data_IF_747253550036
#
_entry.id   IF_747253550036
#
_cell.length_a   1.000
_cell.length_b   1.000
_cell.length_c   1.000
_cell.angle_alpha   90.00
_cell.angle_beta   90.00
_cell.angle_gamma   90.00
#
_symmetry.space_group_name_H-M   'P 1'
#
loop_
_entity.id
_entity.type
_entity.pdbx_description
1 polymer ?
#
# COMPACT_ATOMS: atom_id res chain seq x y z
N UNK A 1 1.22 -4.14 13.27
CA UNK A 1 1.13 -3.64 14.38
C UNK A 1 1.28 -2.11 14.12
N UNK A 2 0.47 -1.14 15.20
CA UNK A 2 0.21 -0.29 15.31
C UNK A 2 0.84 0.76 15.69
N UNK A 3 1.87 1.23 14.70
CA UNK A 3 3.10 2.59 14.80
C UNK A 3 2.52 3.66 14.85
N UNK A 4 3.05 4.46 15.43
CA UNK A 4 3.18 6.07 15.45
C UNK A 4 2.56 6.62 14.08
N UNK A 5 3.81 6.31 13.22
CA UNK A 5 3.33 6.41 11.74
C UNK A 5 1.81 5.94 11.10
N UNK A 6 1.33 4.46 11.48
CA UNK A 6 0.49 4.58 10.58
C UNK A 6 -0.55 4.65 11.19
N UNK A 7 -0.49 5.33 13.13
CA UNK A 7 -2.10 5.92 13.41
C UNK A 7 -1.93 7.18 12.58
N UNK A 8 -0.95 7.89 12.53
CA UNK A 8 -0.93 9.61 11.64
C UNK A 8 -1.55 9.65 10.15
N UNK A 9 -0.62 8.53 9.99
CA UNK A 9 -1.80 7.92 8.46
C UNK A 9 -3.00 7.92 8.45
N UNK A 10 -3.51 6.96 9.40
CA UNK A 10 -4.82 6.67 9.53
C UNK A 10 -5.87 8.01 10.04
N UNK A 11 -5.21 8.70 10.91
CA UNK A 11 -5.90 9.93 11.01
C UNK A 11 -5.91 10.96 10.09
N UNK A 12 -4.66 11.33 9.30
CA UNK A 12 -4.85 11.94 7.88
C UNK A 12 -5.98 11.18 7.03
N UNK A 13 -5.95 10.38 6.71
CA UNK A 13 -6.63 9.82 5.73
C UNK A 13 -8.36 9.67 6.12
N UNK A 14 -8.45 9.73 7.38
CA UNK A 14 -9.92 9.80 8.05
C UNK A 14 -10.41 11.46 8.24
N UNK A 15 -9.65 12.21 8.61
CA UNK A 15 -10.04 13.85 8.26
C UNK A 15 -10.36 14.00 6.71
N UNK A 16 -10.09 12.93 5.40
CA UNK A 16 -10.94 13.98 4.33
C UNK A 16 -12.21 14.04 3.97
N UNK A 17 -12.63 14.83 3.67
CA UNK A 17 -13.98 14.56 3.53
C UNK A 17 -14.52 14.35 2.41
N UNK A 18 -15.32 13.17 1.93
CA UNK A 18 -16.11 12.65 0.70
C UNK A 18 -14.93 12.07 -0.04
N UNK A 19 -14.15 11.05 0.68
CA UNK A 19 -12.65 10.56 -0.16
C UNK A 19 -13.31 10.15 -1.03
N UNK A 20 -12.20 9.81 -2.22
CA UNK A 20 -12.33 9.20 -3.12
C UNK A 20 -12.92 7.54 -2.77
N UNK A 21 -12.84 6.67 -3.87
CA UNK A 21 -13.06 5.59 -4.11
C UNK A 21 -11.36 4.78 -3.67
N UNK A 22 -10.61 5.15 -3.89
CA UNK A 22 -8.90 4.91 -3.50
C UNK A 22 -8.23 5.17 -2.22
N UNK A 23 -8.88 6.09 -1.85
CA UNK A 23 -8.63 6.79 -0.65
C UNK A 23 -9.86 6.30 0.26
N UNK A 24 -10.48 5.83 0.13
CA UNK A 24 -11.31 4.16 1.03
C UNK A 24 -10.41 3.40 0.94
N UNK A 25 -10.12 2.81 -0.22
CA UNK A 25 -9.32 1.26 -0.52
C UNK A 25 -7.92 1.53 0.90
N UNK A 26 -7.19 2.51 0.58
CA UNK A 26 -5.92 2.86 1.33
C UNK A 26 -6.54 2.90 2.67
N UNK A 27 -7.79 3.72 3.22
CA UNK A 27 -7.62 4.07 4.53
C UNK A 27 -7.81 2.57 5.63
N UNK A 28 -9.12 2.03 4.67
CA UNK A 28 -9.38 0.77 5.25
C UNK A 28 -8.06 -0.34 5.35
N UNK A 29 -7.23 -0.29 4.41
CA UNK A 29 -5.96 -1.38 4.30
C UNK A 29 -4.96 -0.90 5.53
N UNK A 30 -5.17 0.65 5.92
CA UNK A 30 -3.94 1.01 7.19
C UNK A 30 -4.96 0.61 8.27
N UNK A 31 -6.37 0.81 8.35
CA UNK A 31 -6.93 0.35 9.12
C UNK A 31 -6.83 -1.00 10.20
N UNK A 32 -6.96 -2.01 9.03
CA UNK A 32 -6.52 -3.40 9.02
C UNK A 32 -5.40 -3.43 9.77
N UNK A 33 -4.24 -3.41 8.89
CA UNK A 33 -2.69 -3.15 9.63
C UNK A 33 -2.65 -2.77 10.70
N UNK A 34 -3.50 -2.36 11.32
CA UNK A 34 -3.17 -1.49 12.30
C UNK A 34 -3.76 -2.39 13.57
N UNK A 35 -5.07 -3.15 13.06
CA UNK A 35 -5.70 -3.65 13.87
C UNK A 35 -5.31 -5.14 13.66
N UNK A 36 -4.55 -5.78 13.15
CA UNK A 36 -4.45 -7.09 13.32
C UNK A 36 -4.80 -8.14 12.16
N UNK A 37 -4.44 -9.08 11.98
CA UNK A 37 -4.65 -9.41 10.25
C UNK A 37 -4.62 -11.35 10.45
N UNK A 38 -5.08 -12.47 10.09
CA UNK A 38 -4.88 -13.79 9.56
C UNK A 38 -3.65 -13.83 8.96
N UNK A 39 -2.49 -12.97 8.47
CA UNK A 39 -0.85 -13.17 8.20
C UNK A 39 -0.33 -12.49 9.14
N UNK A 40 1.10 -12.15 8.30
CA UNK A 40 2.12 -12.01 9.34
C UNK A 40 2.17 -10.38 9.72
N UNK A 41 0.90 -10.22 9.93
CA UNK A 41 0.55 -8.66 10.25
C UNK A 41 1.54 -7.96 11.59
N UNK A 42 2.39 -8.75 12.23
CA UNK A 42 2.89 -8.48 13.11
C UNK A 42 4.15 -7.93 12.88
N UNK A 43 5.12 -8.48 11.65
CA UNK A 43 6.40 -8.10 11.09
C UNK A 43 6.09 -6.87 10.04
N UNK A 44 4.73 -6.49 9.89
CA UNK A 44 4.92 -5.13 8.86
C UNK A 44 4.89 -4.08 9.52
N UNK A 45 5.52 -3.24 8.89
CA UNK A 45 6.34 -1.81 9.79
C UNK A 45 5.61 -0.99 8.16
N UNK A 46 4.71 0.26 8.47
CA UNK A 46 3.96 0.70 7.37
C UNK A 46 5.08 2.40 7.85
N UNK A 47 6.06 3.05 6.40
CA UNK A 47 6.30 4.11 6.49
C UNK A 47 6.13 5.13 5.95
N UNK A 48 5.30 4.97 4.72
CA UNK A 48 4.20 6.09 4.07
C UNK A 48 3.37 5.60 3.31
N UNK A 49 2.21 6.48 3.12
CA UNK A 49 1.57 6.26 2.30
C UNK A 49 0.60 7.22 1.58
N UNK A 50 0.40 6.99 0.22
CA UNK A 50 -0.50 8.15 -0.69
C UNK A 50 -1.34 7.58 -1.51
N UNK A 51 -2.00 8.64 -2.18
CA UNK A 51 -2.63 8.54 -3.14
C UNK A 51 -2.21 9.70 -4.33
N UNK A 52 -2.22 8.74 -5.31
CA UNK A 52 -1.74 9.57 -6.31
C UNK A 52 -2.44 9.25 -7.55
N UNK A 53 -2.88 9.90 -8.54
CA UNK A 53 -3.51 9.46 -9.99
C UNK A 53 -4.57 8.34 -10.13
N UNK A 54 -5.11 7.93 -8.97
CA UNK A 54 -6.34 7.43 -9.17
C UNK A 54 -5.11 6.09 -8.54
N UNK A 55 -4.38 5.60 -8.02
CA UNK A 55 -3.37 4.42 -7.47
C UNK A 55 -3.30 4.90 -5.85
N UNK A 56 -3.44 3.80 -5.15
CA UNK A 56 -2.66 3.88 -3.34
C UNK A 56 -1.39 3.39 -3.50
N UNK A 57 -0.60 4.01 -2.86
CA UNK A 57 0.57 3.59 -3.05
C UNK A 57 1.13 3.57 -1.40
N UNK A 58 2.00 2.23 -0.64
CA UNK A 58 2.72 1.89 0.52
C UNK A 58 3.57 1.68 0.75
N UNK A 59 4.68 2.12 1.47
CA UNK A 59 5.94 2.02 1.56
C UNK A 59 5.55 1.45 3.08
N UNK A 60 6.16 -0.33 3.13
CA UNK A 60 6.34 -1.14 4.19
C UNK A 60 7.64 -1.79 4.41
N UNK A 61 7.45 -2.25 5.51
CA UNK A 61 8.70 -3.46 5.71
C UNK A 61 8.19 -5.18 5.44
N UNK A 62 8.42 -5.48 4.28
CA UNK A 62 7.44 -6.80 3.96
C UNK A 62 8.26 -8.13 5.10
N UNK A 63 7.03 -9.07 5.68
CA UNK A 63 7.23 -9.94 5.77
C UNK A 63 8.73 -10.65 6.29
N UNK A 64 9.88 -10.76 6.62
CA UNK A 64 11.06 -11.35 6.81
C UNK A 64 11.60 -11.15 5.36
N UNK A 65 11.43 -9.79 4.81
CA UNK A 65 11.99 -9.62 3.56
C UNK A 65 12.31 -7.83 3.57
N UNK A 66 12.76 -7.22 2.75
CA UNK A 66 12.96 -5.76 2.30
C UNK A 66 12.55 -4.89 2.58
N UNK A 67 12.13 -3.09 3.15
CA UNK A 67 11.63 -2.38 2.51
C UNK A 67 10.73 -2.21 1.20
N UNK A 68 9.67 -2.26 0.86
CA UNK A 68 9.62 -2.21 -0.43
C UNK A 68 8.05 -0.84 -0.77
N UNK A 69 7.63 -0.99 -1.97
CA UNK A 69 6.75 -0.03 -2.13
C UNK A 69 5.37 -0.68 -2.67
N UNK A 70 4.75 -0.71 -2.49
CA UNK A 70 3.40 -1.50 -2.82
C UNK A 70 2.35 -0.26 -4.00
N UNK A 71 2.34 -0.37 -4.94
CA UNK A 71 1.14 -0.17 -5.47
C UNK A 71 0.05 -1.00 -6.03
N UNK A 72 -1.24 0.13 -6.22
CA UNK A 72 -2.30 -0.39 -6.53
C UNK A 72 -2.83 0.44 -6.82
N UNK A 73 -4.12 0.11 -8.44
CA UNK A 73 -4.75 1.19 -9.13
C UNK A 73 -6.56 1.00 -8.55
N UNK A 74 -7.23 2.04 -8.81
CA UNK A 74 -8.23 2.39 -7.83
C UNK A 74 -9.34 1.02 -8.23
N UNK A 75 -9.19 0.36 -9.29
CA UNK A 75 -10.33 -1.29 -10.01
C UNK A 75 -10.26 -2.27 -9.97
N UNK A 76 -10.10 -2.93 -9.15
CA UNK A 76 -10.48 -3.87 -8.79
C UNK A 76 -12.12 -4.38 -9.63
N UNK A 77 -12.16 -4.58 -11.12
CA UNK A 77 -13.67 -4.31 -11.32
C UNK A 77 -14.65 -5.57 -10.83
N UNK A 78 -13.99 -6.80 -9.99
CA UNK A 78 -14.26 -7.64 -9.64
C UNK A 78 -14.79 -7.37 -7.93
N UNK A 79 -14.03 -5.85 -7.34
CA UNK A 79 -14.72 -5.53 -6.13
C UNK A 79 -15.99 -4.48 -6.04
N UNK A 80 -16.73 -4.54 -5.93
CA UNK A 80 -17.61 -3.31 -5.51
C UNK A 80 -17.52 -2.55 -3.77
N UNK A 81 -16.86 -3.38 -3.11
CA UNK A 81 -16.69 -2.63 -1.58
C UNK A 81 -15.17 -2.33 -1.52
N UNK A 82 -15.22 -0.75 -1.74
CA UNK A 82 -13.58 -0.14 -1.20
C UNK A 82 -13.01 -0.31 0.16
N UNK A 83 -13.57 -0.57 1.10
CA UNK A 83 -13.38 -1.07 2.46
C UNK A 83 -12.96 -2.67 2.40
N UNK A 84 -13.50 -3.74 1.77
CA UNK A 84 -13.82 -4.98 1.58
C UNK A 84 -12.56 -4.88 0.70
N UNK A 85 -11.85 -4.18 -0.31
CA UNK A 85 -10.86 -4.12 -1.15
C UNK A 85 -9.40 -3.48 -0.16
N UNK A 86 -9.68 -3.09 0.50
CA UNK A 86 -8.83 -2.61 1.32
C UNK A 86 -8.44 -3.91 2.28
N UNK A 87 -8.93 -4.24 3.15
CA UNK A 87 -9.10 -5.17 3.86
C UNK A 87 -7.97 -6.90 3.16
N UNK A 88 -8.73 -6.98 2.15
CA UNK A 88 -7.97 -8.20 0.94
C UNK A 88 -6.23 -7.67 0.60
N UNK A 89 -5.97 -6.56 0.40
CA UNK A 89 -4.66 -5.74 0.25
C UNK A 89 -4.21 -5.63 1.68
N UNK A 90 -4.83 -5.18 2.62
CA UNK A 90 -3.64 -5.92 3.73
C UNK A 90 -3.21 -7.24 4.04
N UNK A 91 -4.27 -7.48 3.99
CA UNK A 91 -4.09 -9.29 4.61
C UNK A 91 -3.57 -9.63 3.61
N UNK A 92 -3.40 -9.60 2.24
CA UNK A 92 -3.01 -10.73 1.17
C UNK A 92 -1.60 -10.04 0.18
N UNK A 93 -1.79 -8.87 0.19
CA UNK A 93 -0.32 -7.89 -0.84
C UNK A 93 0.36 -7.92 0.20
N UNK A 94 0.13 -7.41 1.52
CA UNK A 94 0.92 -6.81 2.13
C UNK A 94 1.62 -7.39 3.23
N UNK A 95 0.74 -7.93 3.90
CA UNK A 95 1.26 -8.85 5.50
C UNK A 95 1.35 -10.21 5.27
N UNK A 96 1.38 -10.79 3.36
CA UNK A 96 2.33 -11.61 3.18
C UNK A 96 3.41 -12.07 2.98
N UNK A 97 4.27 -12.85 2.87
CA UNK A 97 6.06 -12.78 2.40
C UNK A 97 5.74 -12.21 0.78
N UNK A 98 6.69 -11.68 0.53
CA UNK A 98 6.47 -11.35 -0.91
C UNK A 98 6.99 -12.48 -1.98
N UNK A 99 7.21 -13.49 -1.65
CA UNK A 99 7.54 -14.34 -2.42
C UNK A 99 8.15 -14.52 -3.92
N UNK A 100 7.47 -14.38 -4.92
CA UNK A 100 8.17 -14.32 -6.07
C UNK A 100 7.96 -13.10 -6.29
N UNK A 101 7.55 -12.31 -6.32
CA UNK A 101 7.53 -10.59 -6.42
C UNK A 101 9.08 -10.12 -5.71
N UNK A 102 9.63 -10.67 -4.92
CA UNK A 102 11.15 -10.27 -4.97
C UNK A 102 11.61 -9.90 -6.33
N UNK A 103 11.77 -11.50 -7.27
CA UNK A 103 13.08 -11.07 -8.35
C UNK A 103 12.61 -10.19 -9.18
N UNK A 104 11.18 -10.00 -8.92
CA UNK A 104 10.49 -8.97 -10.00
C UNK A 104 10.67 -7.18 -9.52
N UNK A 105 10.77 -6.94 -8.43
CA UNK A 105 10.63 -5.73 -8.19
C UNK A 105 11.12 -4.16 -8.82
N UNK A 106 10.65 -3.51 -9.43
CA UNK A 106 10.87 -2.23 -9.95
C UNK A 106 11.68 -0.93 -9.54
N UNK A 107 13.07 -1.16 -9.58
CA UNK A 107 13.77 -0.16 -8.56
C UNK A 107 13.26 1.13 -8.65
N UNK A 108 13.55 2.22 -7.96
CA UNK A 108 13.16 3.67 -8.14
C UNK A 108 14.88 4.14 -8.18
N UNK A 109 14.86 5.38 -8.48
CA UNK A 109 16.15 6.24 -8.49
C UNK A 109 16.84 6.07 -6.89
N UNK A 110 15.90 5.94 -6.12
CA UNK A 110 16.62 6.20 -4.32
C UNK A 110 15.99 4.16 -4.32
N UNK A 111 16.96 3.69 -4.84
CA UNK A 111 16.73 2.14 -4.79
C UNK A 111 15.50 1.22 -3.82
N UNK A 112 14.66 1.98 -3.89
CA UNK A 112 13.43 1.06 -3.06
C UNK A 112 12.53 0.54 -4.36
N UNK A 113 12.67 -0.41 -3.82
CA UNK A 113 11.86 -1.62 -5.02
C UNK A 113 10.31 -1.50 -4.85
N UNK A 114 9.75 -1.44 -5.96
CA UNK A 114 8.26 -1.14 -6.06
C UNK A 114 7.90 -2.66 -6.73
N UNK A 115 6.24 -2.96 -6.35
CA UNK A 115 5.52 -3.94 -6.78
C UNK A 115 3.92 -3.83 -6.87
N UNK A 116 3.20 -4.54 -7.70
CA UNK A 116 2.01 -4.29 -7.78
C UNK A 116 1.28 -3.95 -9.15
N UNK A 117 0.45 -3.64 -9.41
CA UNK A 117 -0.34 -3.07 -10.78
C UNK A 117 0.83 -2.66 -11.56
N UNK A 118 1.17 -2.18 -13.34
CA UNK A 118 1.96 -1.64 -13.98
C UNK A 118 2.21 -0.35 -13.55
N UNK A 119 3.41 -0.26 -13.53
CA UNK A 119 3.74 1.19 -12.97
C UNK A 119 3.79 1.77 -14.26
N UNK A 120 3.17 1.23 -15.62
CA UNK A 120 3.26 2.20 -16.71
C UNK A 120 2.72 3.57 -16.71
N UNK A 121 3.87 4.59 -16.67
CA UNK A 121 3.67 6.20 -16.89
C UNK A 121 3.61 6.83 -15.86
N UNK A 122 3.60 5.87 -14.91
CA UNK A 122 3.85 6.95 -13.30
C UNK A 122 4.56 7.52 -13.05
N UNK A 123 4.46 9.37 -13.24
CA UNK A 123 6.03 9.77 -12.91
C UNK A 123 5.12 10.13 -11.27
N UNK A 124 5.97 9.78 -10.15
CA UNK A 124 5.60 9.94 -8.50
C UNK A 124 5.99 11.59 -8.60
N UNK A 125 5.45 12.75 -7.87
CA UNK A 125 5.47 14.07 -7.96
C UNK A 125 6.78 14.76 -7.15
N UNK A 126 7.22 13.48 -6.58
CA UNK A 126 9.05 13.57 -6.13
C UNK A 126 10.61 13.44 -6.79
N UNK A 127 9.89 13.91 -8.37
CA UNK A 127 10.43 14.04 -9.27
C UNK A 127 10.82 11.89 -10.02
N UNK A 128 10.85 11.22 -9.16
CA UNK A 128 10.93 9.53 -9.13
C UNK A 128 9.83 8.93 -10.60
N UNK A 129 10.69 9.56 -11.59
CA UNK A 129 10.18 8.19 -13.10
C UNK A 129 10.85 6.93 -12.48
N UNK A 130 9.57 6.04 -12.63
CA UNK A 130 10.14 4.36 -12.67
C UNK A 130 11.09 4.55 -14.32
N UNK A 131 12.19 4.39 -14.32
CA UNK A 131 12.90 4.08 -15.44
C UNK A 131 12.94 2.47 -16.54
#
# INVERSE_FOLDING_TARGET
>A
MMTPRLQSLIETFDAIPHPDWVTIVLTSCLKRLGSGGPTAWECVEVFDAWVDKGAMFIVYTSPWGPTVGLMRGAEDPDCEDPVEQGQNIADFDVAEPLGTYIDRLTFDANGLGWWGDPLVGTVLENGSAFF
#
